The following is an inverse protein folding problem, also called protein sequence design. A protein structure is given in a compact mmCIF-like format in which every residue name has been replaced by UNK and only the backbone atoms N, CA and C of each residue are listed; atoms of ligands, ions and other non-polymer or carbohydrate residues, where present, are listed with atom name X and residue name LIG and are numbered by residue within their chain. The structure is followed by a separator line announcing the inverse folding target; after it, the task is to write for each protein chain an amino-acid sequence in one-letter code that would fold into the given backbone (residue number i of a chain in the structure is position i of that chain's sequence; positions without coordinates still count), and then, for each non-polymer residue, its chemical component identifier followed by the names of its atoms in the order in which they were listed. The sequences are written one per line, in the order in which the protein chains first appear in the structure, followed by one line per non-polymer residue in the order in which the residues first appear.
data_IF_377718762798
#
_entry.id   IF_377718762798
#
_cell.length_a   1.000
_cell.length_b   1.000
_cell.length_c   1.000
_cell.angle_alpha   90.00
_cell.angle_beta   90.00
_cell.angle_gamma   90.00
#
_symmetry.space_group_name_H-M   'P 1'
#
loop_
_entity.id
_entity.type
_entity.pdbx_description
1 polymer ?
#
# COMPACT_ATOMS: atom_id res chain seq x y z
N UNK A 1 -25.80 19.32 -12.73
CA UNK A 1 -24.79 18.53 -12.76
C UNK A 1 -24.09 18.65 -13.96
N UNK A 2 -22.94 18.92 -13.82
CA UNK A 2 -21.78 18.48 -14.95
C UNK A 2 -21.38 17.70 -14.55
N UNK A 3 -20.65 16.62 -15.46
CA UNK A 3 -20.06 15.71 -15.70
C UNK A 3 -18.50 16.17 -15.01
N UNK A 4 -17.69 15.71 -13.66
CA UNK A 4 -16.33 16.09 -13.71
C UNK A 4 -15.76 15.29 -14.26
N UNK A 5 -14.98 16.12 -15.57
CA UNK A 5 -13.91 14.86 -16.58
C UNK A 5 -12.81 14.69 -15.59
N UNK A 6 -12.81 13.42 -15.74
CA UNK A 6 -11.88 12.52 -15.30
C UNK A 6 -10.87 12.48 -15.80
N UNK A 7 -10.15 13.28 -15.47
CA UNK A 7 -8.78 13.45 -16.11
C UNK A 7 -7.74 12.11 -16.17
N UNK A 8 -7.90 11.28 -17.34
CA UNK A 8 -7.07 10.40 -17.75
C UNK A 8 -5.59 10.67 -16.64
N UNK A 9 -4.55 9.98 -15.69
CA UNK A 9 -3.69 10.19 -15.62
C UNK A 9 -2.30 10.72 -16.54
N UNK A 10 -1.71 11.69 -16.29
CA UNK A 10 -0.54 12.03 -17.10
C UNK A 10 0.40 10.55 -18.07
N UNK A 11 0.79 11.16 -19.21
CA UNK A 11 1.96 9.65 -19.86
C UNK A 11 2.98 8.82 -18.79
N UNK A 12 3.41 10.01 -17.85
CA UNK A 12 4.62 9.90 -17.18
C UNK A 12 4.01 9.28 -15.93
N UNK A 13 2.64 9.87 -15.38
CA UNK A 13 2.25 8.89 -14.20
C UNK A 13 1.60 7.75 -14.13
N UNK A 14 1.16 7.71 -15.33
CA UNK A 14 0.78 6.35 -15.86
C UNK A 14 1.88 5.29 -15.97
N UNK A 15 2.98 5.76 -16.44
CA UNK A 15 4.63 4.96 -16.72
C UNK A 15 4.66 4.59 -15.21
N UNK A 16 5.01 5.87 -14.53
CA UNK A 16 5.84 5.04 -13.01
C UNK A 16 4.55 4.77 -12.27
N UNK A 17 3.04 4.57 -12.24
CA UNK A 17 2.32 3.42 -11.87
C UNK A 17 2.40 2.34 -12.63
N UNK A 18 2.60 1.91 -13.82
CA UNK A 18 2.78 0.61 -14.40
C UNK A 18 4.12 -0.67 -13.79
N UNK A 19 5.42 0.88 -13.79
CA UNK A 19 6.37 0.24 -13.17
C UNK A 19 6.46 -0.44 -11.84
N UNK A 20 5.86 0.50 -11.33
CA UNK A 20 5.37 -0.29 -9.55
C UNK A 20 4.70 -1.05 -9.64
N UNK A 21 3.49 -1.31 -10.26
CA UNK A 21 2.56 -2.66 -9.79
C UNK A 21 3.48 -3.38 -11.06
N UNK A 22 4.26 -3.50 -12.01
CA UNK A 22 5.05 -4.66 -12.80
C UNK A 22 6.00 -5.39 -11.51
N UNK A 23 6.96 -4.40 -10.38
CA UNK A 23 7.80 -4.86 -9.93
C UNK A 23 6.68 -5.85 -8.65
N UNK A 24 5.43 -6.06 -8.46
CA UNK A 24 4.45 -7.04 -7.59
C UNK A 24 4.24 -7.50 -8.16
N UNK A 25 3.68 -9.17 -7.17
CA UNK A 25 3.05 -10.45 -7.30
C UNK A 25 1.99 -9.88 -6.13
N UNK A 26 0.51 -10.56 -7.54
CA UNK A 26 -0.55 -10.30 -6.81
C UNK A 26 -0.71 -11.66 -5.46
N UNK A 27 -0.75 -11.17 -4.39
CA UNK A 27 -0.90 -12.34 -3.50
C UNK A 27 -2.13 -13.14 -3.51
N UNK A 28 -1.57 -14.75 -3.70
CA UNK A 28 -2.54 -16.39 -3.60
C UNK A 28 -3.10 -15.56 -2.31
N UNK A 29 -4.69 -16.61 -2.59
CA UNK A 29 -5.62 -16.22 -1.53
C UNK A 29 -6.79 -17.03 -1.75
N UNK A 30 -7.97 -17.32 -1.52
CA UNK A 30 -9.20 -17.68 -1.89
C UNK A 30 -10.01 -16.77 -3.34
N UNK A 31 -10.70 -17.37 -3.99
CA UNK A 31 -10.73 -17.57 -5.11
C UNK A 31 -12.06 -15.76 -5.24
N UNK A 32 -12.55 -15.35 -3.95
CA UNK A 32 -13.36 -14.39 -3.88
C UNK A 32 -11.82 -12.79 -3.65
N UNK A 33 -11.34 -13.23 -2.86
CA UNK A 33 -10.01 -12.26 -3.30
C UNK A 33 -9.51 -11.39 -4.34
N UNK A 34 -9.21 -12.62 -4.94
CA UNK A 34 -8.52 -12.59 -6.47
C UNK A 34 -9.58 -11.45 -6.79
N UNK A 35 -10.53 -11.31 -6.97
CA UNK A 35 -11.71 -10.23 -8.46
C UNK A 35 -11.43 -8.99 -7.57
N UNK A 36 -11.76 -9.16 -5.86
CA UNK A 36 -11.37 -7.38 -5.45
C UNK A 36 -9.78 -6.86 -5.71
N UNK A 37 -8.94 -7.83 -5.47
CA UNK A 37 -7.23 -7.78 -5.84
C UNK A 37 -7.03 -6.73 -7.16
N UNK A 38 -7.76 -7.70 -7.89
CA UNK A 38 -7.55 -7.22 -9.76
C UNK A 38 -8.81 -6.13 -9.81
N UNK A 39 -9.59 -5.46 -8.91
CA UNK A 39 -10.57 -4.32 -9.18
C UNK A 39 -9.69 -3.49 -8.53
N UNK A 40 -8.78 -3.86 -7.45
CA UNK A 40 -8.55 -2.66 -6.53
C UNK A 40 -7.04 -2.44 -7.49
N UNK A 41 -6.13 -3.28 -8.49
CA UNK A 41 -5.29 -2.63 -9.08
C UNK A 41 -5.63 -2.29 -10.40
N UNK A 42 -6.94 -2.51 -11.03
CA UNK A 42 -7.91 -1.33 -11.88
C UNK A 42 -7.73 0.22 -11.69
N UNK A 43 -8.93 0.25 -10.13
CA UNK A 43 -8.71 1.38 -9.69
C UNK A 43 -7.53 2.22 -9.96
N UNK A 44 -6.33 1.44 -9.54
CA UNK A 44 -4.88 2.09 -9.27
C UNK A 44 -4.30 2.55 -10.72
N UNK A 45 -4.48 1.85 -11.57
CA UNK A 45 -4.07 2.17 -12.87
C UNK A 45 -5.36 3.39 -14.37
N UNK A 46 -6.57 3.47 -13.25
CA UNK A 46 -7.40 4.58 -13.71
C UNK A 46 -6.62 5.71 -13.06
N UNK A 47 -6.40 5.63 -11.78
CA UNK A 47 -6.31 7.09 -11.00
C UNK A 47 -4.90 7.73 -11.16
N UNK A 48 -3.61 6.27 -11.80
CA UNK A 48 -2.35 6.48 -11.32
C UNK A 48 -1.95 7.00 -9.62
N UNK A 49 -0.50 6.57 -9.44
CA UNK A 49 0.21 7.04 -8.47
C UNK A 49 -0.01 7.81 -8.23
N UNK A 50 0.66 8.78 -6.72
CA UNK A 50 0.82 10.17 -6.54
C UNK A 50 1.84 10.45 -6.98
N UNK A 51 1.97 11.74 -7.61
CA UNK A 51 3.13 12.94 -8.01
C UNK A 51 2.82 14.32 -7.25
N UNK A 52 3.91 14.89 -7.57
CA UNK A 52 4.12 15.87 -6.76
C UNK A 52 3.54 17.14 -7.04
N UNK A 53 2.94 16.87 -8.03
CA UNK A 53 1.59 18.28 -8.47
C UNK A 53 0.53 17.95 -7.99
N UNK A 54 0.23 16.58 -7.69
CA UNK A 54 -1.34 16.35 -6.82
C UNK A 54 -1.23 17.24 -5.52
N UNK A 55 -2.15 18.02 -5.41
CA UNK A 55 -2.55 18.69 -4.20
C UNK A 55 -2.50 18.20 -2.57
N UNK A 56 -3.27 17.01 -2.70
CA UNK A 56 -3.39 15.96 -1.63
C UNK A 56 -1.87 15.89 -0.99
N UNK A 57 -1.33 15.72 -1.95
CA UNK A 57 0.50 15.66 -1.71
C UNK A 57 1.69 16.77 -1.21
N UNK A 58 1.05 18.06 -1.35
CA UNK A 58 1.81 18.86 -1.11
C UNK A 58 2.60 19.16 -0.01
N UNK A 59 2.62 18.39 0.88
CA UNK A 59 3.32 18.52 1.98
C UNK A 59 4.14 16.78 2.26
N UNK A 60 3.81 16.27 1.55
CA UNK A 60 4.66 14.76 1.13
C UNK A 60 5.51 14.12 -0.03
N UNK A 61 6.81 14.39 -0.22
CA UNK A 61 7.02 13.45 -1.11
C UNK A 61 6.77 12.13 -1.46
N UNK A 62 5.94 11.74 -2.68
CA UNK A 62 5.66 10.11 -2.76
C UNK A 62 6.56 9.34 -3.42
N UNK A 63 7.47 10.47 -3.71
CA UNK A 63 9.00 9.39 -4.66
C UNK A 63 9.44 8.44 -3.80
N UNK A 64 9.67 8.19 -2.75
CA UNK A 64 10.09 6.66 -1.69
C UNK A 64 9.11 5.40 -1.34
N UNK A 65 7.75 5.82 -1.42
CA UNK A 65 6.54 5.37 -1.34
C UNK A 65 6.11 4.42 -3.00
N UNK A 66 6.41 5.39 -4.16
CA UNK A 66 5.71 5.23 -5.40
C UNK A 66 6.62 4.18 -6.52
N UNK A 67 7.85 4.46 -6.25
CA UNK A 67 9.33 3.68 -7.13
C UNK A 67 8.76 2.35 -7.04
N UNK A 68 9.48 1.36 -8.02
CA UNK A 68 8.96 0.60 -7.87
C UNK A 68 10.13 -0.63 -6.73
N UNK A 69 11.40 -0.24 -6.54
CA UNK A 69 11.93 -0.63 -5.36
C UNK A 69 11.65 0.12 -4.24
N UNK A 70 11.44 -1.22 -3.56
CA UNK A 70 10.89 -0.23 -1.95
C UNK A 70 12.14 -0.14 -1.03
N UNK A 71 12.57 1.15 -1.04
CA UNK A 71 13.67 1.36 -0.07
C UNK A 71 13.47 0.83 1.47
N UNK A 72 14.78 0.27 2.01
CA UNK A 72 15.10 -0.26 2.73
C UNK A 72 15.03 0.78 3.85
N UNK A 73 13.79 0.50 4.74
CA UNK A 73 13.70 1.61 6.43
C UNK A 73 14.75 0.42 7.43
N UNK A 74 15.04 1.79 8.26
CA UNK A 74 15.82 1.02 9.49
C UNK A 74 14.50 0.27 10.22
N UNK A 75 14.67 -0.85 10.98
CA UNK A 75 14.00 -0.93 11.90
C UNK A 75 13.67 -0.29 12.89
N UNK A 76 12.32 -0.08 13.04
CA UNK A 76 11.92 0.58 14.22
C UNK A 76 12.51 0.15 15.90
N UNK A 77 13.14 0.28 16.56
CA UNK A 77 13.08 0.05 17.80
C UNK A 77 12.78 0.34 18.95
N UNK A 78 11.01 0.37 18.68
CA UNK A 78 10.21 0.34 19.52
C UNK A 78 11.12 0.17 21.22
N UNK A 79 11.84 1.09 21.61
CA UNK A 79 11.72 1.38 23.26
C UNK A 79 11.16 1.21 24.51
N UNK A 80 9.76 1.58 24.10
CA UNK A 80 8.69 1.45 25.29
C UNK A 80 7.86 0.76 24.95
N UNK A 81 7.48 -0.14 26.29
CA UNK A 81 6.80 -1.56 25.77
C UNK A 81 5.14 -0.76 25.40
N UNK A 82 4.52 -1.71 24.90
CA UNK A 82 3.02 -1.61 24.38
C UNK A 82 2.27 -1.10 25.10
N UNK A 83 1.53 0.03 25.07
CA UNK A 83 0.22 0.60 26.05
C UNK A 83 -0.90 -0.50 26.26
N UNK A 84 -0.58 -1.39 25.86
CA UNK A 84 -1.69 -3.06 26.29
C UNK A 84 -0.91 -3.89 27.06
N UNK A 85 0.99 -3.84 26.99
CA UNK A 85 1.40 -4.85 27.60
C UNK A 85 1.10 -5.08 28.92
N UNK A 86 0.38 -4.66 29.85
CA UNK A 86 -0.51 -5.59 30.85
C UNK A 86 -1.66 -5.34 31.10
N UNK A 87 -2.17 -5.39 29.85
CA UNK A 87 -3.84 -5.67 29.69
C UNK A 87 -3.90 -7.26 29.13
N UNK A 88 -4.82 -7.94 29.81
CA UNK A 88 -5.26 -9.08 29.30
C UNK A 88 -5.56 -9.54 27.61
N UNK A 89 -5.11 -9.68 26.76
CA UNK A 89 -5.40 -9.65 25.38
C UNK A 89 -5.23 -10.85 24.57
N UNK A 90 -6.09 -10.84 23.54
CA UNK A 90 -5.91 -12.21 22.89
C UNK A 90 -5.00 -11.42 21.73
N UNK A 91 -3.73 -12.19 21.10
CA UNK A 91 -3.14 -11.57 20.50
C UNK A 91 -2.83 -12.25 18.56
N UNK A 92 -3.06 -11.40 17.72
CA UNK A 92 -2.88 -12.03 16.47
C UNK A 92 -1.99 -11.07 15.81
N UNK A 93 -0.76 -11.98 15.79
CA UNK A 93 0.40 -11.69 15.04
C UNK A 93 0.60 -11.48 13.93
N UNK A 94 0.85 -10.57 13.01
CA UNK A 94 1.18 -10.19 11.20
C UNK A 94 3.11 -10.19 11.32
N UNK A 95 3.60 -11.09 10.86
CA UNK A 95 5.37 -10.82 10.80
C UNK A 95 4.94 -10.51 8.93
N UNK A 96 5.48 -9.19 8.61
CA UNK A 96 5.90 -8.98 6.96
C UNK A 96 4.43 -9.06 6.05
N UNK A 97 3.19 -8.74 6.91
CA UNK A 97 1.81 -9.28 6.36
C UNK A 97 1.06 -10.53 6.27
N UNK A 98 2.24 -11.51 6.79
CA UNK A 98 1.92 -12.91 7.01
C UNK A 98 1.55 -13.65 8.26
N UNK A 99 0.27 -14.07 8.49
CA UNK A 99 -0.06 -14.74 9.78
C UNK A 99 0.95 -15.62 10.34
N UNK A 100 1.11 -15.55 11.90
CA UNK A 100 1.97 -16.11 12.71
C UNK A 100 1.47 -17.15 13.47
N UNK A 101 0.99 -17.66 13.44
CA UNK A 101 0.33 -18.76 14.72
C UNK A 101 1.01 -19.40 16.10
N UNK A 102 2.34 -19.30 15.81
CA UNK A 102 3.16 -19.99 17.00
C UNK A 102 3.81 -18.49 17.72
N UNK A 103 3.22 -17.38 17.09
CA UNK A 103 3.57 -16.20 17.95
C UNK A 103 2.13 -15.53 18.43
N UNK A 104 1.02 -15.98 18.45
CA UNK A 104 -0.21 -15.57 18.44
C UNK A 104 -0.71 -16.58 19.54
N UNK A 105 -1.70 -16.12 20.19
CA UNK A 105 -2.40 -16.85 21.42
C UNK A 105 -3.75 -17.76 20.90
#
# INVERSE_FOLDING_TARGET
MLPVRKHAPTPQKSAATEARLSAQALPDGPAWLRDIREAAVARVRDRGLPDRRDEYWKFTRPETLVQAEAPKAAVFAGGDQSVFANVDALKIVFVDGVFDAEASD
#
